data_IF_022191765507
#
_entry.id   IF_022191765507
#
_cell.length_a   1.000
_cell.length_b   1.000
_cell.length_c   1.000
_cell.angle_alpha   90.00
_cell.angle_beta   90.00
_cell.angle_gamma   90.00
#
_symmetry.space_group_name_H-M   'P 1'
#
loop_
_entity.id
_entity.type
_entity.pdbx_description
1 polymer ?
#
# COMPACT_ATOMS: atom_id res chain seq x y z
N UNK A 1 -8.66 -2.88 -18.65
CA UNK A 1 -7.13 -2.47 -19.16
C UNK A 1 -6.47 -2.92 -18.80
N UNK A 2 -4.89 -3.31 -18.62
CA UNK A 2 -4.30 -4.13 -18.23
C UNK A 2 -3.68 -2.84 -17.29
N UNK A 3 -2.94 -3.36 -16.22
CA UNK A 3 -2.52 -2.48 -15.33
C UNK A 3 -0.79 -2.05 -16.05
N UNK A 4 -1.21 -0.71 -16.11
CA UNK A 4 0.40 -0.38 -17.02
C UNK A 4 1.29 -0.53 -15.84
N UNK A 5 2.56 -1.47 -16.22
CA UNK A 5 4.03 -1.61 -15.63
C UNK A 5 4.68 -0.15 -15.14
N UNK A 6 4.25 0.75 -15.80
CA UNK A 6 4.33 2.20 -15.28
C UNK A 6 3.82 2.47 -14.26
N UNK A 7 2.65 2.25 -13.53
CA UNK A 7 2.67 2.60 -12.28
C UNK A 7 3.12 1.82 -10.87
N UNK A 8 3.75 0.48 -11.22
CA UNK A 8 4.44 -0.23 -10.30
C UNK A 8 5.94 0.22 -10.41
N UNK A 9 6.35 0.85 -11.49
CA UNK A 9 7.66 1.29 -11.89
C UNK A 9 7.64 2.88 -10.87
N UNK A 10 6.92 3.42 -11.16
CA UNK A 10 6.55 4.54 -10.55
C UNK A 10 6.57 4.79 -9.11
N UNK A 11 5.18 3.31 -8.95
CA UNK A 11 5.58 3.62 -7.00
C UNK A 11 7.29 3.05 -6.65
N UNK A 12 7.50 1.92 -6.84
CA UNK A 12 9.34 1.77 -7.08
C UNK A 12 9.78 2.69 -7.15
N UNK A 13 9.60 3.25 -8.45
CA UNK A 13 10.68 4.94 -7.93
C UNK A 13 10.35 6.06 -6.75
N UNK A 14 8.84 6.04 -6.37
CA UNK A 14 8.66 6.54 -5.09
C UNK A 14 9.10 6.18 -3.36
N UNK A 15 9.95 4.85 -3.81
CA UNK A 15 10.82 4.46 -2.32
C UNK A 15 9.38 3.18 -2.13
N UNK A 16 8.59 2.70 -2.73
CA UNK A 16 7.86 2.27 -1.95
C UNK A 16 8.63 0.58 -2.64
N UNK A 17 9.00 -0.36 -1.71
CA UNK A 17 9.10 -1.84 -1.80
C UNK A 17 7.93 -2.42 -1.97
N UNK A 18 8.08 -3.53 -2.76
CA UNK A 18 7.27 -4.55 -2.65
C UNK A 18 7.62 -5.74 -2.55
N UNK A 19 6.66 -6.33 -1.31
CA UNK A 19 6.83 -7.70 -0.30
C UNK A 19 5.66 -8.77 -0.64
N UNK A 20 6.43 -9.13 -1.40
CA UNK A 20 5.74 -10.80 -1.89
C UNK A 20 4.63 -11.44 -1.06
N UNK A 21 5.46 -11.89 -0.37
CA UNK A 21 4.52 -12.79 0.91
C UNK A 21 3.16 -12.10 0.99
N UNK A 22 2.92 -10.81 1.01
CA UNK A 22 1.38 -10.17 1.26
C UNK A 22 0.65 -9.83 0.33
N UNK A 23 1.90 -9.90 -0.93
CA UNK A 23 0.98 -8.82 -1.88
C UNK A 23 1.25 -7.79 -2.34
N UNK A 24 2.02 -6.98 -1.24
CA UNK A 24 1.91 -5.89 -1.02
C UNK A 24 3.08 -5.11 -1.26
N UNK A 25 2.84 -3.18 -1.56
CA UNK A 25 3.92 -2.27 -1.56
C UNK A 25 3.75 -1.42 -0.24
N UNK A 26 4.87 -1.33 0.11
CA UNK A 26 5.17 -0.62 1.20
C UNK A 26 6.11 0.07 0.81
N UNK A 27 6.07 1.60 1.66
CA UNK A 27 6.45 2.86 1.66
C UNK A 27 7.12 3.13 3.57
N UNK A 28 8.36 2.98 3.76
CA UNK A 28 8.30 3.12 4.89
C UNK A 28 8.60 4.54 5.41
N UNK A 29 9.04 5.84 4.56
CA UNK A 29 8.88 6.89 5.07
C UNK A 29 7.83 7.58 5.11
N UNK A 30 6.54 7.00 4.22
CA UNK A 30 5.18 7.70 4.17
C UNK A 30 4.58 6.87 5.31
N UNK A 31 5.46 5.94 5.67
CA UNK A 31 4.44 4.80 6.57
C UNK A 31 2.79 4.44 5.66
N UNK A 32 2.91 4.09 4.79
CA UNK A 32 2.04 3.87 3.53
C UNK A 32 1.99 1.88 3.19
N UNK A 33 1.11 1.15 3.04
CA UNK A 33 1.12 -0.01 2.39
C UNK A 33 -0.14 0.11 1.71
N UNK A 34 -0.03 -0.70 0.52
CA UNK A 34 -1.17 -0.70 -0.51
C UNK A 34 -0.91 -2.07 -0.88
N UNK A 35 -2.34 -2.54 -1.19
CA UNK A 35 -2.40 -4.33 -1.66
C UNK A 35 -2.38 -3.78 -3.23
N UNK A 36 -1.13 -4.86 -3.82
CA UNK A 36 -1.27 -5.03 -4.99
C UNK A 36 -2.45 -5.00 -5.79
N UNK A 37 -3.64 -5.59 -5.32
CA UNK A 37 -4.71 -5.70 -5.78
C UNK A 37 -5.35 -4.24 -5.95
N UNK A 38 -5.06 -3.28 -4.87
CA UNK A 38 -5.80 -2.15 -5.06
C UNK A 38 -5.01 -1.03 -5.74
N UNK A 39 -3.85 -1.73 -6.56
CA UNK A 39 -3.11 -0.63 -7.49
C UNK A 39 -3.70 -1.71 -8.75
N UNK A 40 -4.00 -2.61 -8.35
CA UNK A 40 -4.62 -2.93 -9.97
C UNK A 40 -6.17 -3.01 -10.46
N UNK A 41 -6.76 -3.02 -8.99
CA UNK A 41 -8.43 -2.66 -9.35
C UNK A 41 -8.83 -1.27 -9.57
N UNK A 42 -7.83 0.07 -8.76
CA UNK A 42 -8.50 1.49 -8.78
C UNK A 42 -7.50 2.04 -9.54
N UNK A 43 -7.79 2.96 -9.80
CA UNK A 43 -7.22 4.29 -10.35
C UNK A 43 -6.41 5.11 -9.29
N UNK A 44 -5.31 5.99 -10.35
CA UNK A 44 -4.43 6.96 -9.98
C UNK A 44 -5.26 7.70 -8.93
N UNK A 45 -6.32 8.21 -9.28
CA UNK A 45 -6.95 9.55 -8.43
C UNK A 45 -7.51 8.68 -6.99
N UNK A 46 -7.92 7.51 -6.64
CA UNK A 46 -8.57 6.74 -5.94
C UNK A 46 -7.39 6.63 -4.93
N UNK A 47 -6.06 6.03 -5.39
CA UNK A 47 -4.91 5.44 -4.45
C UNK A 47 -4.31 7.31 -4.08
N UNK A 48 -4.19 8.25 -4.69
CA UNK A 48 -4.50 9.92 -3.98
C UNK A 48 -5.08 10.55 -3.28
N UNK A 49 -6.34 9.66 -3.30
CA UNK A 49 -7.67 10.54 -2.38
C UNK A 49 -7.36 9.93 -1.20
N UNK A 50 -6.74 8.14 -1.36
CA UNK A 50 -6.85 7.68 -0.33
C UNK A 50 -5.33 7.95 0.60
N UNK A 51 -4.26 8.10 -0.29
CA UNK A 51 -2.92 8.79 0.26
C UNK A 51 -2.61 10.60 0.99
N UNK A 52 -3.82 11.34 0.38
CA UNK A 52 -4.05 11.92 1.31
C UNK A 52 -4.95 12.23 2.91
N UNK A 53 -5.91 11.26 2.71
CA UNK A 53 -6.10 10.98 3.73
C UNK A 53 -5.16 10.44 5.16
N UNK A 54 -4.40 10.10 4.42
CA UNK A 54 -3.16 10.09 5.43
C UNK A 54 -2.84 11.58 6.55
N UNK A 55 -3.23 11.11 7.57
CA UNK A 55 -2.73 12.52 8.90
C UNK A 55 -1.15 11.93 9.34
N UNK A 56 -0.53 11.06 8.50
CA UNK A 56 0.61 10.98 9.58
C UNK A 56 1.05 10.26 10.49
N UNK A 57 0.20 10.25 11.32
CA UNK A 57 0.50 9.89 12.44
C UNK A 57 0.84 8.16 12.86
N UNK A 58 0.21 7.38 11.83
CA UNK A 58 -0.22 5.78 11.85
C UNK A 58 0.17 5.57 10.18
N UNK A 59 0.41 4.39 10.69
CA UNK A 59 0.39 3.47 9.02
C UNK A 59 -0.70 3.48 8.08
N UNK A 60 -0.79 3.84 6.78
CA UNK A 60 -1.87 4.02 6.46
C UNK A 60 -1.95 2.39 5.49
N UNK A 61 -3.40 1.93 5.39
CA UNK A 61 -3.37 0.68 4.27
C UNK A 61 -4.49 0.79 3.90
N UNK A 62 -4.18 0.58 2.65
CA UNK A 62 -4.87 0.65 0.78
C UNK A 62 -4.98 -0.42 0.61
N UNK A 63 -6.37 -1.02 0.86
CA UNK A 63 -6.66 -2.42 0.31
C UNK A 63 -7.84 -2.11 -0.40
N UNK A 64 -8.57 -3.10 -1.38
CA UNK A 64 -9.54 -3.24 -2.56
C UNK A 64 -10.56 -3.12 -1.16
N UNK A 65 -10.79 -3.81 -0.64
CA UNK A 65 -11.75 -4.31 0.14
C UNK A 65 -12.10 -3.78 1.51
N UNK A 66 -11.61 -3.03 1.26
CA UNK A 66 -11.62 -1.22 2.61
C UNK A 66 -10.65 -1.78 3.38
N UNK A 67 -10.33 -1.37 4.74
CA UNK A 67 -9.15 -0.97 5.72
C UNK A 67 -9.55 -2.60 6.43
N UNK A 68 -7.73 -3.38 6.29
CA UNK A 68 -7.51 -4.84 6.65
C UNK A 68 -8.24 -4.76 8.30
N UNK A 69 -8.65 -5.47 9.33
CA UNK A 69 -8.67 -5.83 10.61
C UNK A 69 -7.79 -5.56 10.98
N UNK A 70 -7.30 -5.02 12.05
CA UNK A 70 -6.61 -5.29 12.99
C UNK A 70 -5.61 -5.97 13.36
N UNK A 71 -6.08 -7.21 13.39
CA UNK A 71 -5.33 -8.60 13.67
C UNK A 71 -4.51 -8.56 12.11
N UNK A 72 -4.78 -8.56 10.85
CA UNK A 72 -3.95 -8.60 9.66
C UNK A 72 -3.40 -7.15 10.15
N UNK A 73 -3.22 -5.70 10.19
CA UNK A 73 -2.38 -4.91 9.92
C UNK A 73 -1.20 -5.47 11.26
N UNK A 74 -1.27 -5.98 12.00
CA UNK A 74 -0.69 -5.93 12.85
C UNK A 74 0.06 -7.38 12.83
N UNK A 75 -0.30 -8.12 11.68
CA UNK A 75 0.26 -9.64 11.32
C UNK A 75 1.38 -9.31 9.84
N UNK A 76 0.70 -8.11 9.18
CA UNK A 76 1.81 -7.23 8.54
C UNK A 76 2.72 -6.56 8.90
N UNK A 77 2.61 -6.32 9.82
CA UNK A 77 3.24 -4.90 10.83
C UNK A 77 4.90 -5.86 11.25
N UNK A 78 4.33 -6.93 12.01
CA UNK A 78 4.82 -7.63 12.43
C UNK A 78 5.74 -8.43 11.49
N UNK A 79 5.47 -8.90 10.37
CA UNK A 79 6.28 -9.82 9.11
C UNK A 79 7.07 -8.97 8.65
N UNK A 80 6.62 -7.72 8.16
CA UNK A 80 8.08 -6.75 7.86
C UNK A 80 8.76 -5.67 9.04
N UNK A 81 9.05 -6.87 10.23
CA UNK A 81 9.77 -6.20 11.65
C UNK A 81 9.75 -4.65 11.69
N UNK A 82 8.52 -4.22 11.90
CA UNK A 82 8.15 -2.65 12.01
C UNK A 82 7.14 -2.09 13.23
N UNK A 83 7.56 -3.71 14.15
CA UNK A 83 6.93 -3.70 15.83
C UNK A 83 7.95 -3.80 16.34
#
# INVERSE_FOLDING_TARGET
MPVSLSRLNALKSSGYKYHFTNDIYINKTDKVIISKEAIEDHDDNWLNERLEACDGNSWLFIFTNGSPRDAVKNKILKDLGLM
#
